data_IF_037003471657
#
_entry.id   IF_037003471657
#
_cell.length_a   1.000
_cell.length_b   1.000
_cell.length_c   1.000
_cell.angle_alpha   90.00
_cell.angle_beta   90.00
_cell.angle_gamma   90.00
#
_symmetry.space_group_name_H-M   'P 1'
#
loop_
_entity.id
_entity.type
_entity.pdbx_description
1 polymer ?
#
# COMPACT_ATOMS: atom_id res chain seq x y z
N UNK A 1 -33.93 26.14 9.58
CA UNK A 1 -32.67 26.29 10.41
C UNK A 1 -31.44 26.11 9.79
N UNK A 2 -31.00 27.39 8.96
CA UNK A 2 -29.68 27.45 8.27
C UNK A 2 -28.38 27.13 9.39
N UNK A 3 -28.05 26.07 9.71
CA UNK A 3 -26.71 26.19 10.58
C UNK A 3 -25.78 26.77 9.34
N UNK A 4 -25.60 27.73 10.18
CA UNK A 4 -24.22 28.95 9.82
C UNK A 4 -22.85 27.93 9.77
N UNK A 5 -22.31 27.76 8.16
CA UNK A 5 -20.92 27.10 7.74
C UNK A 5 -20.35 28.35 8.78
N UNK A 6 -19.61 27.98 9.97
CA UNK A 6 -18.53 28.81 10.40
C UNK A 6 -17.61 28.81 9.57
N UNK A 7 -17.38 29.99 8.83
CA UNK A 7 -15.80 30.18 8.28
C UNK A 7 -14.84 30.11 9.01
N UNK A 8 -14.26 29.24 9.13
CA UNK A 8 -13.01 29.37 9.88
C UNK A 8 -11.57 30.16 8.94
N UNK A 9 -10.61 30.83 9.70
CA UNK A 9 -9.67 31.52 8.99
C UNK A 9 -8.80 30.63 8.80
N UNK A 10 -8.29 30.66 6.85
CA UNK A 10 -7.78 30.09 6.25
C UNK A 10 -6.96 28.66 7.01
N UNK A 11 -6.12 29.61 8.20
CA UNK A 11 -5.29 29.24 8.84
C UNK A 11 -5.41 27.89 9.49
N UNK A 12 -7.18 27.79 10.81
CA UNK A 12 -7.52 26.90 10.96
C UNK A 12 -8.03 25.97 10.28
N UNK A 13 -8.19 25.84 9.08
CA UNK A 13 -8.68 25.01 8.03
C UNK A 13 -7.21 24.07 7.66
N UNK A 14 -5.50 24.78 7.24
CA UNK A 14 -5.27 24.20 6.97
C UNK A 14 -4.25 22.84 8.30
N UNK A 15 -4.52 23.89 9.80
CA UNK A 15 -4.18 23.33 10.86
C UNK A 15 -5.33 21.94 11.04
N UNK A 16 -6.80 21.92 10.86
CA UNK A 16 -7.47 20.52 10.76
C UNK A 16 -7.38 19.76 9.50
N UNK A 17 -6.18 19.65 8.72
CA UNK A 17 -5.62 18.95 7.95
C UNK A 17 -4.60 18.10 8.83
N UNK A 18 -3.57 18.26 9.61
CA UNK A 18 -2.22 18.42 9.80
C UNK A 18 -2.85 16.14 11.01
N UNK A 19 -3.98 16.58 11.64
CA UNK A 19 -4.19 15.50 12.42
C UNK A 19 -4.86 14.47 11.76
N UNK A 20 -5.76 14.48 10.37
CA UNK A 20 -5.54 13.21 9.74
C UNK A 20 -4.82 12.64 8.80
N UNK A 21 -3.55 13.75 8.29
CA UNK A 21 -2.27 13.34 7.93
C UNK A 21 -1.46 12.56 8.76
N UNK A 22 -1.12 13.08 9.78
CA UNK A 22 -0.80 11.85 10.60
C UNK A 22 -0.92 10.81 11.24
N UNK A 23 -2.16 11.07 11.14
CA UNK A 23 -3.12 9.54 11.77
C UNK A 23 -3.01 8.23 10.78
N UNK A 24 -2.98 9.13 9.46
CA UNK A 24 -3.18 8.03 8.42
C UNK A 24 -1.88 7.95 7.84
N UNK A 25 -0.71 8.54 8.39
CA UNK A 25 0.68 8.20 7.79
C UNK A 25 1.13 6.95 8.80
N UNK A 26 0.89 6.88 10.01
CA UNK A 26 1.14 5.91 10.67
C UNK A 26 0.32 4.13 10.07
N UNK A 27 -0.96 4.46 9.62
CA UNK A 27 -1.49 3.34 8.55
C UNK A 27 -0.51 2.86 7.52
N UNK A 28 0.23 4.09 6.89
CA UNK A 28 0.44 4.21 5.38
C UNK A 28 1.93 3.37 5.56
N UNK A 29 2.40 4.02 6.43
CA UNK A 29 4.10 3.46 6.86
C UNK A 29 3.75 1.70 7.29
N UNK A 30 3.13 1.33 8.05
CA UNK A 30 2.53 -0.04 8.70
C UNK A 30 2.53 -1.11 7.65
N UNK A 31 1.15 -0.70 6.66
CA UNK A 31 0.95 -1.19 5.27
C UNK A 31 2.11 -1.33 4.20
N UNK A 32 2.85 -0.22 4.39
CA UNK A 32 3.82 0.17 3.06
C UNK A 32 4.77 -1.14 3.46
N UNK A 33 5.21 -1.16 4.77
CA UNK A 33 6.27 -1.82 5.48
C UNK A 33 5.34 -3.25 4.60
N UNK A 34 4.59 -3.73 5.30
CA UNK A 34 4.22 -5.16 5.29
C UNK A 34 3.97 -5.43 3.33
N UNK A 35 3.71 -4.63 2.38
CA UNK A 35 3.57 -4.94 1.27
C UNK A 35 4.86 -4.88 0.93
N UNK A 36 5.89 -4.25 1.35
CA UNK A 36 7.55 -3.70 0.61
C UNK A 36 8.10 -5.39 1.35
N UNK A 37 7.78 -5.94 2.20
CA UNK A 37 8.46 -7.30 2.57
C UNK A 37 7.56 -8.21 1.65
N UNK A 38 6.31 -8.19 1.47
CA UNK A 38 5.38 -9.03 0.90
C UNK A 38 5.92 -9.42 -0.92
N UNK A 39 6.44 -7.90 -0.93
CA UNK A 39 7.05 -7.79 -2.81
C UNK A 39 8.17 -8.45 -3.29
N UNK A 40 8.62 -8.82 -1.86
CA UNK A 40 10.05 -9.19 -2.07
C UNK A 40 10.98 -7.86 -1.91
N UNK A 41 10.75 -6.68 -2.13
CA UNK A 41 11.97 -5.38 -2.35
C UNK A 41 12.50 -5.22 -1.07
N UNK A 42 11.58 -5.24 -0.41
CA UNK A 42 11.69 -4.66 1.37
C UNK A 42 11.22 -4.35 1.98
N UNK A 43 10.76 -3.82 3.26
CA UNK A 43 9.95 -2.69 3.96
C UNK A 43 10.32 -1.04 3.29
N UNK A 44 11.80 -0.67 3.45
CA UNK A 44 11.96 0.35 2.89
C UNK A 44 11.42 0.84 1.63
N UNK A 45 11.52 -0.02 0.28
CA UNK A 45 10.73 0.28 -1.07
C UNK A 45 9.10 0.25 -0.64
N UNK A 46 8.52 -0.35 0.00
CA UNK A 46 7.42 -0.14 0.64
C UNK A 46 6.90 1.28 1.07
N UNK A 47 7.65 1.23 2.07
CA UNK A 47 7.26 2.61 2.53
C UNK A 47 7.49 3.90 1.70
N UNK A 48 8.78 4.24 1.27
CA UNK A 48 9.08 5.09 0.26
C UNK A 48 7.80 4.83 -0.99
N UNK A 49 7.16 4.14 -1.39
CA UNK A 49 6.32 3.55 -2.42
C UNK A 49 4.75 4.61 -1.18
N UNK A 50 4.26 3.91 -0.38
CA UNK A 50 3.50 4.76 0.13
C UNK A 50 3.92 6.13 0.60
N UNK A 51 4.83 6.87 1.08
CA UNK A 51 5.22 8.01 0.80
C UNK A 51 4.53 9.01 -0.40
N UNK A 52 5.73 8.61 -1.42
CA UNK A 52 5.85 9.09 -2.76
C UNK A 52 4.09 9.04 -3.77
N UNK A 53 3.09 7.71 -3.34
CA UNK A 53 2.24 7.60 -4.18
C UNK A 53 1.27 8.76 -3.72
N UNK A 54 1.48 8.87 -2.58
CA UNK A 54 0.37 9.66 -1.47
C UNK A 54 0.65 11.01 -1.95
N UNK A 55 1.53 11.42 -1.61
CA UNK A 55 2.39 12.70 -2.14
C UNK A 55 1.78 13.04 -3.97
N UNK A 56 1.77 12.50 -4.73
CA UNK A 56 1.74 12.94 -5.98
C UNK A 56 0.12 12.97 -6.28
N UNK A 57 -0.35 11.72 -6.42
CA UNK A 57 -1.99 11.33 -6.39
C UNK A 57 -2.79 12.12 -5.12
N UNK A 58 -2.68 12.69 -4.09
CA UNK A 58 -3.13 13.89 -3.74
C UNK A 58 -3.11 15.18 -4.05
N UNK A 59 -1.97 15.79 -4.64
CA UNK A 59 -1.83 16.64 -4.93
C UNK A 59 -2.31 16.80 -6.41
N UNK A 60 -1.99 15.72 -6.85
CA UNK A 60 -2.65 16.05 -8.95
C UNK A 60 -3.88 14.99 -8.96
N UNK A 61 -4.36 14.05 -8.52
CA UNK A 61 -5.30 13.25 -8.70
C UNK A 61 -6.66 14.24 -9.30
N UNK A 62 -7.33 13.15 -9.30
CA UNK A 62 -9.10 13.62 -9.92
C UNK A 62 -9.66 13.15 -8.86
N UNK A 63 -10.16 12.73 -7.48
CA UNK A 63 -10.37 12.12 -6.37
C UNK A 63 -9.77 13.78 -5.35
N UNK A 64 -10.48 14.51 -4.67
CA UNK A 64 -10.49 15.25 -3.90
C UNK A 64 -9.47 15.26 -2.62
N UNK A 65 -10.25 14.10 -2.29
CA UNK A 65 -9.76 13.82 -0.64
C UNK A 65 -9.20 11.92 -0.39
N UNK A 66 -7.82 11.49 -0.86
CA UNK A 66 -7.49 10.34 -1.24
C UNK A 66 -6.01 9.95 -0.17
N UNK A 67 -5.82 9.49 -0.08
CA UNK A 67 -4.60 8.10 0.11
C UNK A 67 -4.29 6.92 -0.56
N UNK A 68 -3.22 6.95 -1.80
CA UNK A 68 -2.73 6.06 -2.22
C UNK A 68 -1.90 5.72 -1.91
N UNK A 69 -1.30 4.61 -2.42
CA UNK A 69 0.09 3.81 -2.15
C UNK A 69 -0.02 2.66 -2.47
N UNK A 70 0.53 1.59 -1.91
CA UNK A 70 0.87 -0.01 -2.14
C UNK A 70 -0.39 -0.47 -1.76
N UNK A 71 -1.08 -1.35 -2.46
CA UNK A 71 -2.23 -1.85 -2.26
C UNK A 71 -2.14 -3.31 -2.49
N UNK A 72 -3.00 -4.44 -1.60
CA UNK A 72 -2.88 -5.90 -1.55
C UNK A 72 -2.80 -6.36 -3.28
N UNK A 73 -3.80 -6.04 -4.10
CA UNK A 73 -4.12 -6.90 -5.35
C UNK A 73 -2.44 -6.31 -5.85
N UNK A 74 -1.98 -4.82 -6.20
CA UNK A 74 -0.94 -4.30 -6.47
C UNK A 74 0.11 -5.35 -6.64
N UNK A 75 0.80 -5.62 -5.00
CA UNK A 75 0.99 -6.44 -4.20
C UNK A 75 1.54 -7.80 -4.80
N UNK A 76 0.37 -8.16 -4.79
CA UNK A 76 0.20 -9.77 -5.22
C UNK A 76 0.95 -10.11 -6.86
N UNK A 77 0.78 -9.06 -7.31
CA UNK A 77 1.37 -9.20 -8.90
C UNK A 77 3.10 -9.18 -9.18
N UNK A 78 3.04 -7.87 -7.83
CA UNK A 78 5.06 -7.80 -8.15
C UNK A 78 5.85 -9.13 -7.11
N UNK A 79 5.18 -9.91 -6.14
CA UNK A 79 5.25 -10.80 -5.81
C UNK A 79 5.57 -11.89 -6.75
N UNK A 80 4.12 -11.96 -7.97
CA UNK A 80 4.92 -12.56 -8.95
C UNK A 80 5.88 -12.27 -10.38
N UNK A 81 5.75 -11.11 -10.38
CA UNK A 81 6.96 -10.94 -10.77
C UNK A 81 8.24 -10.79 -10.31
N UNK A 82 8.93 -10.99 -9.05
CA UNK A 82 9.60 -10.74 -8.37
C UNK A 82 10.20 -12.15 -8.18
N UNK A 83 9.39 -13.09 -8.02
CA UNK A 83 9.47 -14.93 -8.05
C UNK A 83 9.59 -15.22 -9.67
N UNK A 84 8.87 -14.78 -10.36
CA UNK A 84 9.27 -14.89 -11.98
C UNK A 84 10.67 -14.48 -12.60
N UNK A 85 11.30 -13.19 -12.29
CA UNK A 85 12.79 -13.36 -12.42
C UNK A 85 13.47 -14.00 -11.39
N UNK A 86 13.44 -14.01 -10.18
CA UNK A 86 14.17 -14.99 -9.64
C UNK A 86 14.20 -16.39 -9.69
N UNK A 87 13.15 -17.21 -10.63
CA UNK A 87 13.29 -18.24 -11.42
C UNK A 87 13.74 -18.34 -12.65
N UNK A 88 14.02 -17.27 -12.80
CA UNK A 88 15.54 -17.14 -14.15
C UNK A 88 14.25 -17.13 -15.35
N UNK A 89 13.25 -15.94 -15.42
CA UNK A 89 12.75 -15.58 -16.40
C UNK A 89 13.79 -14.36 -17.14
N UNK A 90 14.93 -14.06 -16.88
CA UNK A 90 15.84 -13.28 -17.23
C UNK A 90 17.36 -14.30 -17.82
N UNK A 91 17.24 -15.20 -18.33
CA UNK A 91 18.00 -16.86 -18.39
C UNK A 91 18.63 -16.60 -19.99
N UNK A 92 17.50 -16.29 -20.71
CA UNK A 92 18.51 -15.36 -21.79
C UNK A 92 18.55 -14.27 -22.48
N UNK A 93 18.72 -13.49 -21.06
CA UNK A 93 19.58 -11.86 -21.60
C UNK A 93 20.07 -12.00 -20.01
N UNK A 94 21.24 -12.68 -20.50
CA UNK A 94 22.51 -12.40 -18.82
C UNK A 94 23.13 -10.89 -19.23
N UNK A 95 23.48 -10.40 -17.75
CA UNK A 95 23.62 -9.24 -17.75
C UNK A 95 22.63 -8.23 -17.68
N UNK A 96 21.53 -8.24 -17.73
CA UNK A 96 20.31 -7.87 -17.44
C UNK A 96 20.29 -7.75 -15.69
N UNK A 97 20.20 -6.47 -14.97
CA UNK A 97 19.59 -6.42 -13.53
C UNK A 97 18.36 -6.95 -13.11
N UNK A 98 17.81 -7.78 -12.20
CA UNK A 98 16.86 -8.10 -11.86
C UNK A 98 15.99 -6.93 -11.34
N UNK A 99 16.05 -6.14 -10.72
CA UNK A 99 16.15 -5.00 -10.01
C UNK A 99 15.58 -4.26 -11.05
N UNK A 100 16.54 -3.83 -12.16
CA UNK A 100 16.77 -2.90 -13.06
C UNK A 100 15.25 -3.03 -14.09
N UNK A 101 14.87 -4.71 -14.43
CA UNK A 101 13.65 -5.30 -14.82
C UNK A 101 12.60 -4.65 -14.14
N UNK A 102 12.60 -5.23 -12.94
CA UNK A 102 11.41 -4.90 -12.33
C UNK A 102 10.62 -3.33 -12.31
N UNK A 103 11.95 -2.38 -12.04
CA UNK A 103 11.51 -1.03 -12.55
C UNK A 103 10.87 -0.77 -13.68
N UNK A 104 11.46 -1.68 -14.64
CA UNK A 104 11.45 -1.65 -15.94
C UNK A 104 9.86 -1.87 -16.25
N UNK A 105 9.31 -2.61 -15.41
CA UNK A 105 7.85 -3.17 -15.59
C UNK A 105 7.15 -2.10 -14.83
N UNK A 106 7.50 -1.17 -13.58
CA UNK A 106 6.53 -0.69 -12.94
C UNK A 106 6.76 0.58 -13.87
N UNK A 107 7.63 1.30 -14.26
CA UNK A 107 7.71 2.35 -15.18
C UNK A 107 6.83 2.16 -16.00
N UNK A 108 6.65 1.38 -17.04
CA UNK A 108 5.46 0.90 -18.18
C UNK A 108 4.72 0.86 -17.64
N UNK A 109 4.24 0.04 -16.31
CA UNK A 109 3.05 0.16 -16.13
C UNK A 109 2.24 1.66 -15.93
N UNK A 110 3.30 2.46 -15.33
CA UNK A 110 2.76 4.04 -14.99
C UNK A 110 2.84 4.95 -16.13
N UNK A 111 3.83 4.31 -17.24
CA UNK A 111 3.33 4.98 -18.16
C UNK A 111 2.02 4.46 -19.58
N UNK A 112 1.76 3.33 -19.27
CA UNK A 112 0.50 3.18 -20.22
C UNK A 112 -1.00 3.47 -18.91
N UNK A 113 -0.83 3.07 -17.42
CA UNK A 113 -1.55 4.37 -17.07
C UNK A 113 -1.63 5.57 -17.67
N UNK A 114 -0.81 6.16 -17.90
CA UNK A 114 -1.04 7.38 -18.53
C UNK A 114 -1.67 7.27 -19.96
N UNK A 115 -1.23 6.50 -20.98
CA UNK A 115 -1.72 6.26 -22.18
C UNK A 115 -3.54 6.31 -21.96
N UNK A 116 -4.07 5.22 -20.80
CA UNK A 116 -5.07 5.13 -20.81
C UNK A 116 -5.79 6.42 -20.13
N UNK A 117 -5.41 7.15 -19.64
CA UNK A 117 -6.11 8.41 -18.81
C UNK A 117 -6.35 9.32 -20.30
N UNK A 118 -4.92 9.63 -21.23
CA UNK A 118 -5.20 9.98 -22.31
C UNK A 118 -5.96 9.63 -23.24
N UNK A 119 -6.59 8.47 -23.84
CA UNK A 119 -7.58 7.96 -24.31
C UNK A 119 -8.92 7.85 -23.81
N UNK A 120 -8.92 8.46 -22.45
CA UNK A 120 -10.39 9.17 -21.53
C UNK A 120 -11.15 7.60 -21.58
N UNK A 121 -10.21 6.27 -21.22
CA UNK A 121 -10.70 4.74 -21.13
C UNK A 121 -11.13 4.90 -19.57
N UNK A 122 -11.11 5.68 -18.64
CA UNK A 122 -11.48 5.81 -17.23
C UNK A 122 -12.96 5.77 -17.44
N UNK A 123 -13.97 6.29 -17.70
CA UNK A 123 -15.31 5.76 -18.07
C UNK A 123 -15.82 4.50 -17.90
N UNK A 124 -14.58 3.57 -18.70
CA UNK A 124 -15.65 2.11 -19.11
C UNK A 124 -15.49 1.28 -17.83
N UNK A 125 -15.24 1.83 -16.42
CA UNK A 125 -14.76 1.54 -15.36
C UNK A 125 -16.44 1.08 -15.09
N UNK A 126 -17.31 1.89 -15.30
CA UNK A 126 -18.91 1.51 -15.05
C UNK A 126 -19.54 0.75 -15.77
N UNK A 127 -18.53 0.18 -16.68
CA UNK A 127 -19.35 -1.53 -17.48
C UNK A 127 -18.91 -2.89 -16.82
N UNK A 128 -18.07 -2.57 -15.59
CA UNK A 128 -17.23 -3.77 -14.58
C UNK A 128 -18.36 -4.30 -13.97
N UNK A 129 -18.81 -5.58 -13.82
CA UNK A 129 -20.24 -6.32 -13.26
C UNK A 129 -18.97 -6.44 -11.45
N UNK A 130 -20.13 -6.67 -10.54
CA UNK A 130 -19.63 -6.15 -9.16
C UNK A 130 -18.74 -8.01 -8.68
N UNK A 131 -19.52 -8.50 -9.48
CA UNK A 131 -19.15 -10.11 -9.17
C UNK A 131 -17.96 -10.56 -9.53
N UNK A 132 -17.06 -10.15 -10.78
CA UNK A 132 -16.11 -9.87 -11.36
C UNK A 132 -14.76 -9.06 -10.60
N UNK A 133 -15.75 -8.35 -10.13
CA UNK A 133 -14.83 -7.45 -8.82
C UNK A 133 -14.49 -8.09 -7.56
N UNK A 134 -15.61 -8.62 -7.26
CA UNK A 134 -15.78 -9.40 -5.66
C UNK A 134 -14.49 -10.67 -5.81
N UNK A 135 -14.92 -11.76 -7.00
CA UNK A 135 -14.43 -12.53 -7.19
C UNK A 135 -12.57 -12.26 -7.57
N UNK A 136 -12.25 -11.42 -8.03
CA UNK A 136 -11.25 -10.42 -7.94
C UNK A 136 -10.40 -10.20 -6.38
N UNK A 137 -11.33 -9.59 -6.04
CA UNK A 137 -10.70 -9.49 -4.58
C UNK A 137 -10.64 -10.51 -3.57
N UNK A 138 -11.46 -11.85 -3.71
CA UNK A 138 -11.41 -13.01 -2.83
C UNK A 138 -10.38 -13.55 -3.58
N UNK A 139 -9.56 -13.61 -4.52
CA UNK A 139 -8.46 -14.06 -4.90
C UNK A 139 -7.10 -13.80 -4.81
N UNK A 140 -7.16 -12.77 -4.82
CA UNK A 140 -5.90 -11.89 -3.52
C UNK A 140 -5.95 -11.77 -2.86
N UNK A 141 -7.12 -11.88 -1.63
CA UNK A 141 -7.02 -12.30 -0.49
C UNK A 141 -6.40 -13.79 -0.18
N UNK A 142 -7.41 -14.62 -0.91
CA UNK A 142 -6.39 -15.85 -0.65
C UNK A 142 -4.90 -16.31 -1.09
N UNK A 143 -4.57 -14.99 -2.54
CA UNK A 143 -3.30 -15.56 -2.66
C UNK A 143 -1.69 -14.76 -1.65
N UNK A 144 -2.70 -13.95 -0.41
CA UNK A 144 -2.00 -12.93 0.26
C UNK A 144 -1.61 -14.46 1.50
N UNK A 145 -3.11 -15.37 2.29
CA UNK A 145 -2.85 -16.58 3.09
C UNK A 145 -1.84 -17.26 2.77
N UNK A 146 -1.96 -18.08 1.41
CA UNK A 146 -1.59 -18.85 1.17
C UNK A 146 0.03 -18.43 1.37
N UNK A 147 0.49 -17.08 0.69
CA UNK A 147 1.70 -16.18 0.54
C UNK A 147 2.26 -16.45 2.01
N UNK A 148 1.19 -16.04 2.98
CA UNK A 148 2.37 -15.67 4.49
C UNK A 148 1.94 -17.13 5.10
N UNK A 149 1.01 -18.16 5.07
CA UNK A 149 1.40 -19.41 5.63
C UNK A 149 2.39 -19.97 4.84
N UNK A 150 2.84 -20.22 3.30
CA UNK A 150 4.19 -20.71 2.73
C UNK A 150 5.65 -19.74 3.48
N UNK A 151 5.84 -18.70 3.88
CA UNK A 151 6.49 -17.58 4.45
C UNK A 151 6.98 -18.46 5.67
N UNK A 152 6.24 -18.79 6.81
CA UNK A 152 5.88 -19.30 7.79
C UNK A 152 6.35 -20.67 7.81
N UNK A 153 5.96 -21.49 6.94
CA UNK A 153 6.15 -22.52 6.87
C UNK A 153 7.41 -23.39 5.92
N UNK A 154 7.45 -22.95 4.69
CA UNK A 154 8.46 -22.53 4.29
C UNK A 154 8.06 -23.97 3.35
N UNK A 155 6.84 -23.41 2.50
CA UNK A 155 6.16 -24.06 0.96
C UNK A 155 5.75 -23.35 0.03
N UNK A 156 5.20 -23.84 -1.39
CA UNK A 156 5.39 -22.84 -1.79
C UNK A 156 6.29 -22.22 -2.66
N UNK A 157 7.56 -22.68 -2.62
CA UNK A 157 8.46 -22.07 -3.34
C UNK A 157 9.27 -21.11 -2.35
N UNK A 158 8.58 -20.90 -1.20
CA UNK A 158 9.34 -19.86 -0.88
C UNK A 158 10.20 -20.44 0.60
N UNK A 159 10.89 -19.87 1.43
CA UNK A 159 12.44 -20.33 2.11
C UNK A 159 11.05 -19.35 3.52
N UNK A 160 11.01 -20.94 4.70
CA UNK A 160 10.58 -20.26 5.87
C UNK A 160 11.26 -19.46 6.48
N UNK A 161 10.97 -18.15 7.69
CA UNK A 161 11.67 -17.25 8.32
C UNK A 161 12.24 -18.06 8.99
N UNK A 162 13.77 -17.75 9.15
CA UNK A 162 14.75 -17.66 10.39
C UNK A 162 14.24 -17.68 11.75
N UNK A 163 14.85 -18.70 12.24
CA UNK A 163 14.48 -19.11 13.73
C UNK A 163 13.61 -20.26 13.71
N UNK A 164 13.17 -20.29 15.21
CA UNK A 164 12.09 -21.12 15.57
C UNK A 164 10.72 -20.81 15.04
N UNK A 165 9.95 -21.84 14.43
CA UNK A 165 8.83 -21.76 13.56
C UNK A 165 7.64 -21.61 14.65
N UNK A 166 7.60 -22.15 15.85
CA UNK A 166 6.70 -22.03 16.85
C UNK A 166 6.87 -20.74 17.18
N UNK A 167 8.06 -20.01 17.48
CA UNK A 167 8.01 -18.61 17.87
C UNK A 167 7.39 -17.45 16.88
N UNK A 168 7.91 -17.66 15.89
CA UNK A 168 7.28 -16.91 14.59
C UNK A 168 5.53 -16.69 14.53
N UNK A 169 5.22 -18.37 14.44
CA UNK A 169 3.79 -18.64 14.96
C UNK A 169 3.23 -18.03 15.79
N UNK A 170 3.87 -17.79 16.89
CA UNK A 170 3.41 -16.97 18.22
C UNK A 170 3.30 -15.48 17.95
N UNK A 171 4.56 -14.79 17.85
CA UNK A 171 4.08 -13.85 16.98
C UNK A 171 3.74 -13.38 16.08
N UNK A 172 2.99 -14.21 15.08
CA UNK A 172 2.01 -13.76 13.92
C UNK A 172 0.65 -13.68 14.89
N UNK A 173 0.09 -14.81 15.17
CA UNK A 173 -0.82 -14.91 16.00
C UNK A 173 -1.27 -13.86 17.01
N UNK A 174 -0.29 -13.79 18.24
CA UNK A 174 -0.03 -12.46 18.84
C UNK A 174 -0.34 -11.15 17.99
N UNK A 175 0.38 -10.84 17.06
CA UNK A 175 -0.12 -9.50 15.90
C UNK A 175 -1.02 -9.80 15.49
N UNK A 176 -2.03 -10.80 15.31
CA UNK A 176 -3.28 -10.87 14.21
C UNK A 176 -4.04 -11.08 15.66
N UNK A 177 -4.19 -11.61 16.65
CA UNK A 177 -4.71 -10.79 17.80
C UNK A 177 -4.97 -10.01 18.86
N UNK A 178 -3.60 -9.28 18.98
CA UNK A 178 -3.64 -7.96 18.55
C UNK A 178 -4.60 -7.02 17.68
N UNK A 179 -4.25 -6.66 16.66
CA UNK A 179 -5.18 -6.32 15.71
C UNK A 179 -6.42 -6.24 15.55
N UNK A 180 -6.85 -7.43 16.00
CA UNK A 180 -8.59 -8.10 16.07
C UNK A 180 -8.66 -7.15 17.72
N UNK A 181 -8.20 -7.71 18.53
CA UNK A 181 -8.74 -6.61 20.04
C UNK A 181 -8.69 -5.64 20.48
N UNK A 182 -7.44 -4.94 19.79
CA UNK A 182 -7.30 -3.40 20.29
C UNK A 182 -8.49 -2.31 19.74
N UNK A 183 -9.06 -2.63 18.67
CA UNK A 183 -10.09 -1.89 18.07
C UNK A 183 -11.19 -1.89 19.25
N UNK A 184 -11.40 -2.94 19.77
CA UNK A 184 -12.97 -3.44 20.41
C UNK A 184 -12.06 -2.85 21.75
N UNK A 185 -11.14 -3.09 22.51
CA UNK A 185 -10.62 -2.47 23.92
C UNK A 185 -10.89 -0.46 23.92
N UNK A 186 -10.09 -0.45 22.61
CA UNK A 186 -9.76 1.23 22.75
C UNK A 186 -10.96 2.09 22.52
N UNK A 187 -12.08 1.13 21.62
CA UNK A 187 -13.52 1.84 21.58
C UNK A 187 -13.91 1.83 23.09
N UNK A 188 -14.10 0.67 24.06
CA UNK A 188 -14.63 0.83 25.41
C UNK A 188 -13.91 2.07 26.08
N UNK A 189 -12.85 2.36 26.02
CA UNK A 189 -11.61 3.38 26.34
C UNK A 189 -12.66 4.75 25.86
N UNK A 190 -12.08 5.08 24.98
CA UNK A 190 -12.50 6.12 23.98
C UNK A 190 -12.35 5.88 22.55
N UNK A 191 -13.65 6.55 22.09
CA UNK A 191 -13.27 6.62 20.59
C UNK A 191 -12.44 7.44 19.88
N UNK A 192 -12.53 8.54 20.23
CA UNK A 192 -11.31 9.40 19.63
C UNK A 192 -9.53 8.68 19.74
N UNK A 193 -9.34 7.66 20.87
CA UNK A 193 -8.29 7.15 20.78
C UNK A 193 -8.12 5.95 19.92
N UNK A 194 -8.84 5.15 19.50
CA UNK A 194 -8.90 4.53 18.46
C UNK A 194 -8.64 4.95 17.72
N UNK A 195 -8.67 6.22 16.72
CA UNK A 195 -8.24 7.03 15.68
C UNK A 195 -6.82 7.22 15.71
N UNK A 196 -6.94 8.07 16.77
CA UNK A 196 -5.15 8.28 17.22
C UNK A 196 -4.06 7.37 17.14
N UNK A 197 -4.19 5.98 17.33
CA UNK A 197 -3.58 4.87 17.31
C UNK A 197 -4.30 3.91 16.58
N UNK A 198 -4.04 3.68 15.55
CA UNK A 198 -4.07 2.44 14.54
C UNK A 198 -3.88 1.02 15.39
N UNK A 199 -4.61 0.14 15.35
CA UNK A 199 -4.52 -0.74 15.93
C UNK A 199 -3.58 -1.48 15.60
N UNK A 200 -3.07 -1.49 14.23
CA UNK A 200 -1.82 -2.09 13.84
C UNK A 200 -0.36 -1.50 14.20
N UNK A 201 -0.57 -0.24 14.23
CA UNK A 201 1.21 0.24 14.57
C UNK A 201 1.16 -0.16 15.75
N UNK A 202 -0.17 0.08 17.38
CA UNK A 202 0.51 -0.91 17.82
C UNK A 202 0.58 -2.00 18.34
N UNK A 203 0.12 -2.88 17.50
CA UNK A 203 0.49 -4.15 17.23
C UNK A 203 1.87 -4.68 16.98
N UNK A 204 2.14 -3.71 16.37
CA UNK A 204 3.86 -4.11 15.13
C UNK A 204 4.81 -3.48 16.88
N UNK A 205 4.26 -2.35 17.43
CA UNK A 205 5.15 -1.42 18.42
C UNK A 205 5.38 -3.09 19.26
N UNK A 206 3.85 -2.99 19.87
CA UNK A 206 4.10 -3.98 21.57
C UNK A 206 4.79 -5.50 20.86
N UNK A 207 4.66 -5.90 19.77
CA UNK A 207 5.09 -6.73 19.71
C UNK A 207 6.83 -7.22 19.14
N UNK A 208 7.22 -6.13 18.82
CA UNK A 208 8.52 -5.78 18.55
C UNK A 208 8.88 -5.19 19.56
N UNK A 209 8.39 -4.61 20.28
CA UNK A 209 9.46 -4.59 21.92
C UNK A 209 8.98 -5.87 22.61
N UNK A 210 8.15 -6.47 22.63
CA UNK A 210 8.27 -7.80 23.55
C UNK A 210 9.38 -8.94 22.96
N UNK A 211 9.38 -8.50 21.44
CA UNK A 211 10.39 -9.87 20.74
C UNK A 211 12.04 -9.22 21.19
N UNK A 212 11.80 -7.53 21.57
CA UNK A 212 13.30 -7.44 21.22
C UNK A 212 13.47 -7.80 23.33
N UNK A 213 12.49 -7.38 24.37
CA UNK A 213 12.90 -7.42 25.94
C UNK A 213 13.17 -8.77 25.96
N UNK A 214 12.37 -10.16 25.21
CA UNK A 214 12.53 -11.38 25.62
C UNK A 214 13.65 -12.10 24.16
N UNK A 215 14.54 -11.17 23.96
CA UNK A 215 15.58 -11.64 22.59
C UNK A 215 15.34 -12.86 21.91
N UNK A 216 14.67 -12.61 21.49
CA UNK A 216 14.10 -13.67 20.41
C UNK A 216 14.94 -13.69 19.23
N UNK A 217 15.18 -14.81 19.55
CA UNK A 217 16.10 -15.17 17.38
C UNK A 217 14.85 -15.62 17.22
N UNK A 218 15.00 -14.11 16.09
CA UNK A 218 13.69 -14.35 15.12
C UNK A 218 14.18 -13.14 14.01
N UNK A 219 14.03 -13.53 12.50
CA UNK A 219 14.53 -12.49 11.64
C UNK A 219 13.85 -11.54 11.56
N UNK A 220 15.22 -10.33 11.34
CA UNK A 220 14.07 -9.05 11.79
C UNK A 220 14.22 -8.49 10.28
N UNK A 221 13.33 -7.54 10.29
CA UNK A 221 13.43 -6.54 8.81
C UNK A 221 14.05 -6.36 8.06
N UNK A 222 14.90 -6.66 6.89
CA UNK A 222 15.96 -5.91 6.72
C UNK A 222 15.29 -4.73 5.80
N UNK A 223 16.23 -3.42 5.84
CA UNK A 223 16.05 -2.13 5.58
C UNK A 223 16.61 -2.26 3.68
N UNK A 224 17.63 -3.07 3.68
CA UNK A 224 18.44 -3.42 2.39
C UNK A 224 19.66 -2.12 1.92
N UNK A 225 19.24 -0.57 3.30
CA UNK A 225 20.25 0.16 2.78
C UNK A 225 19.78 1.55 4.13
N UNK A 226 20.45 1.80 4.89
CA UNK A 226 19.94 3.95 4.89
C UNK A 226 19.98 4.69 4.52
N UNK A 227 19.10 5.87 4.44
CA UNK A 227 19.11 6.80 3.57
C UNK A 227 19.59 8.22 4.95
N UNK A 228 20.83 8.47 4.38
CA UNK A 228 21.15 9.32 5.45
C UNK A 228 21.87 10.75 4.28
N UNK A 229 21.47 10.76 3.58
CA UNK A 229 21.88 11.75 3.29
C UNK A 229 21.12 11.87 1.86
N UNK A 230 20.92 12.94 0.85
CA UNK A 230 20.93 13.43 -0.42
C UNK A 230 21.45 13.10 -1.49
N UNK A 231 22.83 12.30 -1.52
CA UNK A 231 23.19 11.93 -2.38
C UNK A 231 23.34 10.35 -2.04
N UNK A 232 22.97 9.85 -0.72
CA UNK A 232 21.91 8.66 -0.42
C UNK A 232 20.43 8.24 -1.70
N UNK A 233 19.85 9.39 -1.89
CA UNK A 233 18.88 8.94 -2.45
C UNK A 233 19.80 9.37 -4.09
N UNK A 234 20.27 10.39 -4.20
CA UNK A 234 20.51 9.90 -5.95
C UNK A 234 21.44 8.98 -6.25
N UNK A 235 22.14 8.61 -5.05
CA UNK A 235 22.29 7.42 -5.93
C UNK A 235 22.13 5.91 -5.78
N UNK A 236 20.26 6.21 -5.20
CA UNK A 236 19.77 5.30 -4.96
C UNK A 236 18.95 5.11 -6.67
N UNK A 237 18.78 6.76 -6.85
CA UNK A 237 17.69 6.99 -8.13
C UNK A 237 18.67 6.34 -9.36
N UNK A 238 19.83 6.67 -9.17
CA UNK A 238 21.04 6.03 -10.58
C UNK A 238 20.80 4.79 -10.58
N UNK A 239 20.93 3.94 -9.49
CA UNK A 239 21.23 2.81 -9.66
C UNK A 239 20.09 2.09 -10.04
N UNK A 240 19.01 2.43 -9.66
CA UNK A 240 17.66 1.92 -9.60
C UNK A 240 17.52 2.75 -11.24
N UNK A 241 17.48 3.07 -11.84
CA UNK A 241 17.42 3.72 -13.46
C UNK A 241 17.53 2.10 -14.23
N UNK A 242 16.22 2.15 -15.01
CA UNK A 242 16.05 0.96 -15.77
C UNK A 242 16.80 1.52 -17.68
N UNK A 243 18.36 1.43 -17.29
CA UNK A 243 19.17 2.00 -18.24
C UNK A 243 19.72 0.88 -19.43
N UNK A 244 18.92 -0.71 -19.13
CA UNK A 244 19.43 -1.49 -20.03
C UNK A 244 17.93 -1.38 -21.03
N UNK A 245 17.56 -0.56 -22.46
CA UNK A 245 16.43 -1.39 -23.09
C UNK A 245 16.17 -1.89 -24.44
N UNK A 246 15.71 -3.03 -24.27
CA UNK A 246 15.32 -3.70 -25.77
C UNK A 246 14.30 -3.93 -25.81
N UNK A 247 13.93 -4.17 -27.25
CA UNK A 247 12.42 -4.55 -27.45
C UNK A 247 12.31 -5.34 -27.07
N UNK A 248 13.27 -6.79 -26.50
CA UNK A 248 12.52 -8.39 -25.85
C UNK A 248 12.70 -7.99 -24.43
N UNK A 249 13.36 -7.35 -23.98
CA UNK A 249 12.43 -6.82 -22.57
C UNK A 249 11.67 -6.68 -22.46
N UNK A 250 11.41 -5.34 -23.03
CA UNK A 250 10.01 -4.39 -23.00
C UNK A 250 8.66 -6.07 -23.54
N UNK A 251 8.94 -6.90 -24.36
CA UNK A 251 7.95 -7.45 -24.98
C UNK A 251 7.90 -8.74 -23.82
N UNK A 252 9.10 -8.96 -23.08
CA UNK A 252 8.86 -9.64 -21.75
C UNK A 252 8.11 -9.50 -20.06
N UNK A 253 8.47 -7.87 -20.02
CA UNK A 253 7.54 -7.52 -19.52
C UNK A 253 5.92 -6.84 -19.33
N UNK A 254 5.62 -7.09 -20.99
CA UNK A 254 4.39 -6.88 -21.69
C UNK A 254 3.07 -7.50 -20.47
N UNK A 255 3.73 -9.13 -20.15
CA UNK A 255 2.53 -9.59 -19.61
C UNK A 255 2.29 -8.82 -17.81
N UNK A 256 2.59 -8.86 -17.61
CA UNK A 256 3.19 -8.13 -15.89
C UNK A 256 2.39 -6.51 -16.05
N UNK A 257 3.29 -5.95 -17.16
CA UNK A 257 2.38 -4.13 -17.40
C UNK A 257 1.30 -4.60 -17.59
N UNK A 258 0.21 -5.27 -17.76
CA UNK A 258 -1.13 -5.75 -18.69
C UNK A 258 -1.87 -5.64 -17.08
N UNK A 259 -1.49 -6.59 -16.33
CA UNK A 259 -1.80 -7.29 -15.19
C UNK A 259 -1.91 -5.68 -14.29
N UNK A 260 -0.88 -5.51 -14.16
CA UNK A 260 -0.71 -4.39 -13.10
C UNK A 260 -1.42 -3.18 -13.71
N UNK A 261 -1.34 -2.62 -14.86
CA UNK A 261 -2.14 -1.47 -15.04
C UNK A 261 -3.68 -1.51 -14.92
N UNK A 262 -4.17 -3.27 -15.20
CA UNK A 262 -5.24 -3.42 -15.44
C UNK A 262 -5.86 -3.41 -13.79
N UNK A 263 -5.20 -3.60 -12.93
CA UNK A 263 -5.30 -3.70 -11.31
C UNK A 263 -5.22 -2.40 -10.84
N UNK A 264 -4.11 -1.18 -11.12
CA UNK A 264 -4.13 -0.24 -10.69
C UNK A 264 -5.77 0.65 -11.09
N UNK A 265 -5.55 0.26 -12.47
CA UNK A 265 -7.16 1.25 -12.93
C UNK A 265 -8.21 0.59 -12.36
N UNK A 266 -8.28 -1.04 -11.76
CA UNK A 266 -9.63 -0.92 -11.06
C UNK A 266 -9.85 -0.72 -9.84
N UNK A 267 -8.71 -1.15 -9.07
CA UNK A 267 -8.62 -0.81 -7.55
C UNK A 267 -8.49 0.36 -7.12
N UNK A 268 -8.05 1.86 -8.43
CA UNK A 268 -8.15 3.46 -8.15
C UNK A 268 -9.85 3.53 -8.37
N UNK A 269 -10.21 3.53 -9.46
CA UNK A 269 -11.32 3.85 -9.83
C UNK A 269 -12.57 3.42 -8.83
N UNK A 270 -12.65 1.94 -8.48
CA UNK A 270 -13.59 1.09 -7.88
C UNK A 270 -13.48 2.70 -5.80
N UNK A 271 -12.30 2.08 -6.15
CA UNK A 271 -11.78 2.92 -4.24
C UNK A 271 -12.41 4.55 -4.50
N UNK A 272 -12.36 4.94 -5.74
CA UNK A 272 -12.87 6.41 -6.20
C UNK A 272 -14.14 6.67 -5.76
N UNK A 273 -15.16 5.52 -6.51
CA UNK A 273 -16.42 5.33 -6.10
C UNK A 273 -16.76 5.41 -4.76
N UNK A 274 -16.21 4.36 -3.86
CA UNK A 274 -16.55 4.47 -2.46
C UNK A 274 -16.23 5.90 -1.87
N UNK A 275 -15.29 6.03 -2.02
CA UNK A 275 -15.21 8.08 -1.55
C UNK A 275 -15.58 8.91 -1.94
N UNK A 276 -16.27 8.79 -3.15
CA UNK A 276 -17.18 10.02 -3.68
C UNK A 276 -18.62 9.76 -2.62
N UNK A 277 -19.31 8.45 -2.57
CA UNK A 277 -20.50 8.31 -2.12
C UNK A 277 -20.25 8.60 -0.65
N UNK A 278 -19.30 7.88 0.03
CA UNK A 278 -18.65 8.13 1.42
C UNK A 278 -18.84 9.96 1.97
N UNK A 279 -17.89 10.84 0.99
CA UNK A 279 -18.41 12.14 0.99
C UNK A 279 -19.43 12.43 0.67
N UNK A 280 -20.42 12.15 -0.40
CA UNK A 280 -22.03 12.32 -0.53
C UNK A 280 -22.88 12.21 1.08
N UNK A 281 -22.66 10.99 1.83
CA UNK A 281 -22.78 11.05 2.77
C UNK A 281 -22.58 11.69 4.04
N UNK A 282 -21.45 11.88 4.41
CA UNK A 282 -21.04 12.70 5.23
C UNK A 282 -20.78 14.26 4.70
N UNK A 283 -21.17 14.91 3.74
CA UNK A 283 -20.73 16.68 3.84
C UNK A 283 -22.77 16.39 3.00
N UNK A 284 -23.40 15.48 2.24
CA UNK A 284 -24.35 16.14 2.02
C UNK A 284 -24.19 16.67 0.51
N UNK A 285 -23.03 16.64 -0.42
CA UNK A 285 -22.74 17.20 -1.74
C UNK A 285 -21.80 16.40 -2.35
N UNK A 286 -22.09 16.15 -3.48
CA UNK A 286 -21.41 15.24 -4.54
C UNK A 286 -20.06 15.68 -4.91
N UNK A 287 -18.69 15.15 -4.37
CA UNK A 287 -17.87 15.75 -4.82
C UNK A 287 -17.22 14.70 -6.06
N UNK A 288 -17.22 14.58 -7.45
CA UNK A 288 -16.85 13.59 -8.06
C UNK A 288 -15.96 13.62 -8.65
N UNK A 289 -14.87 12.53 -8.21
CA UNK A 289 -13.97 11.97 -9.01
C UNK A 289 -14.20 12.32 -10.36
N UNK A 290 -12.92 12.68 -11.08
CA UNK A 290 -12.25 13.09 -12.42
C UNK A 290 -11.81 11.89 -12.61
N UNK A 291 -12.37 10.78 -13.44
CA UNK A 291 -11.42 9.42 -13.66
C UNK A 291 -10.35 9.43 -14.53
N UNK A 292 -9.93 10.26 -15.30
CA UNK A 292 -8.83 10.26 -16.20
C UNK A 292 -8.13 10.61 -15.50
N UNK A 293 -8.05 11.75 -15.05
CA UNK A 293 -7.53 12.87 -13.82
C UNK A 293 -6.44 11.95 -12.82
N UNK A 294 -7.75 11.28 -12.24
CA UNK A 294 -6.75 10.12 -11.62
C UNK A 294 -6.03 9.06 -11.81
N UNK A 295 -6.60 8.71 -12.82
CA UNK A 295 -5.18 7.33 -13.37
C UNK A 295 -4.02 8.35 -14.08
N UNK A 296 -3.84 9.36 -14.66
CA UNK A 296 -3.12 10.00 -14.43
C UNK A 296 -2.00 10.48 -13.62
N UNK A 297 -2.75 10.79 -12.63
CA UNK A 297 -1.86 11.04 -11.18
C UNK A 297 -1.32 9.67 -10.55
N UNK A 298 -2.41 8.61 -10.94
CA UNK A 298 -1.66 7.62 -10.59
C UNK A 298 -0.19 6.52 -11.33
N UNK A 299 -0.82 7.08 -13.00
CA UNK A 299 0.72 6.81 -13.31
C UNK A 299 1.56 7.37 -13.47
N UNK A 300 1.70 8.80 -13.46
CA UNK A 300 2.64 9.88 -12.73
C UNK A 300 3.49 8.90 -11.61
N UNK A 301 2.47 8.72 -10.45
CA UNK A 301 3.13 8.29 -9.20
C UNK A 301 3.64 7.11 -9.03
N UNK A 302 3.16 6.26 -9.56
CA UNK A 302 3.99 4.52 -10.20
C UNK A 302 4.83 4.82 -11.49
N UNK A 303 5.22 5.42 -11.91
CA UNK A 303 6.46 5.57 -12.88
C UNK A 303 7.83 6.24 -12.15
N UNK A 304 7.43 7.51 -10.74
CA UNK A 304 8.07 7.95 -10.41
C UNK A 304 8.66 6.81 -9.08
N UNK A 305 7.87 6.06 -8.21
CA UNK A 305 8.39 4.77 -7.71
C UNK A 305 9.23 4.25 -8.35
N UNK A 306 8.77 3.81 -9.26
CA UNK A 306 9.95 2.61 -10.18
C UNK A 306 11.00 3.09 -9.98
N UNK A 307 11.55 4.46 -10.11
CA UNK A 307 12.89 5.47 -10.24
C UNK A 307 13.55 5.26 -8.74
N UNK A 308 12.97 5.25 -7.76
CA UNK A 308 13.20 4.71 -6.57
C UNK A 308 13.55 3.18 -5.60
N UNK A 309 13.41 2.67 -6.48
CA UNK A 309 13.23 0.76 -6.57
C UNK A 309 12.07 0.50 -5.71
N UNK A 310 10.79 1.17 -5.51
CA UNK A 310 9.89 1.14 -4.63
C UNK A 310 9.04 -0.12 -5.35
N UNK A 311 7.54 -0.23 -5.28
CA UNK A 311 6.70 -1.36 -5.29
C UNK A 311 5.41 -0.08 -5.70
N UNK A 312 4.32 -0.72 -6.83
CA UNK A 312 3.38 0.09 -7.31
C UNK A 312 2.02 0.08 -6.52
N UNK A 313 2.10 0.88 -6.28
CA UNK A 313 0.19 1.51 -5.52
C UNK A 313 -1.01 1.62 -6.47
N UNK A 314 -1.74 2.01 -6.21
CA UNK A 314 -3.49 2.38 -6.40
C UNK A 314 -3.51 3.07 -5.04
N UNK A 315 -5.10 3.55 -5.38
CA UNK A 315 -5.92 4.36 -4.11
C UNK A 315 -6.40 3.63 -3.39
N UNK A 316 -5.93 3.68 -2.35
CA UNK A 316 -6.46 2.50 -0.91
C UNK A 316 -7.72 3.21 -0.60
N UNK A 317 -8.26 2.12 -0.83
CA UNK A 317 -10.24 2.24 -0.02
C UNK A 317 -10.21 2.27 1.26
N UNK A 318 -8.98 1.45 2.53
CA UNK A 318 -9.27 1.65 4.06
C UNK A 318 -8.56 3.13 4.69
N UNK A 319 -7.70 3.31 3.93
CA UNK A 319 -6.61 4.64 3.68
C UNK A 319 -7.68 5.98 3.23
N UNK A 320 -8.63 5.93 2.37
CA UNK A 320 -8.92 7.01 2.19
C UNK A 320 -10.38 7.07 2.77
N UNK A 321 -10.79 5.90 3.26
CA UNK A 321 -12.04 6.03 3.92
C UNK A 321 -12.08 6.49 5.29
N UNK A 322 -10.87 5.97 6.31
CA UNK A 322 -10.22 6.23 6.90
C UNK A 322 -9.59 8.19 7.43
N UNK A 323 -9.35 8.91 6.64
CA UNK A 323 -8.90 9.94 6.38
C UNK A 323 -10.16 11.05 6.31
N UNK A 324 -11.00 10.05 5.16
CA UNK A 324 -12.76 11.01 4.95
C UNK A 324 -13.29 10.90 7.11
N UNK A 325 -12.85 10.07 7.44
CA UNK A 325 -13.78 9.81 8.80
C UNK A 325 -12.38 10.41 9.89
N UNK A 326 -11.02 10.61 9.85
CA UNK A 326 -10.46 11.84 10.59
C UNK A 326 -10.65 13.48 10.63
N UNK A 327 -11.90 13.25 9.17
CA UNK A 327 -12.28 14.46 9.28
C UNK A 327 -11.52 15.98 8.29
N UNK A 328 -10.98 14.86 7.43
CA UNK A 328 -10.09 15.63 6.21
C UNK A 328 -11.32 16.19 5.43
N UNK A 329 -11.36 17.78 4.78
CA UNK A 329 -12.01 18.10 3.87
C UNK A 329 -11.38 18.50 2.78
N UNK A 330 -9.94 18.67 3.06
CA UNK A 330 -9.09 19.24 1.97
C UNK A 330 -8.04 17.93 1.03
N UNK A 331 -7.69 18.20 -0.30
CA UNK A 331 -6.40 18.03 -0.66
C UNK A 331 -5.24 17.92 0.09
N UNK A 332 -5.30 18.74 0.91
CA UNK A 332 -3.97 18.97 1.95
C UNK A 332 -3.37 17.58 2.67
N UNK A 333 -4.83 17.41 3.31
CA UNK A 333 -4.50 16.07 4.30
C UNK A 333 -3.91 14.75 3.72
N UNK A 334 -4.21 14.55 2.30
CA UNK A 334 -3.71 13.29 1.54
C UNK A 334 -1.91 14.17 1.28
N UNK A 335 -1.99 14.75 0.81
CA UNK A 335 -0.29 15.26 1.02
C UNK A 335 0.42 15.39 2.26
N UNK A 336 -0.42 15.73 3.30
CA UNK A 336 0.79 15.80 4.65
C UNK A 336 0.94 14.22 4.75
N UNK A 337 -0.78 13.20 4.27
CA UNK A 337 -0.21 11.73 4.64
C UNK A 337 1.86 11.53 3.88
N UNK A 338 1.59 11.68 2.40
CA UNK A 338 2.89 11.44 1.92
C UNK A 338 4.21 12.26 2.64
N UNK A 339 3.80 13.22 3.18
CA UNK A 339 5.26 14.22 3.35
C UNK A 339 5.74 12.85 5.16
N UNK A 340 4.72 13.12 6.03
CA UNK A 340 4.36 12.30 7.09
C UNK A 340 5.20 10.99 7.05
N UNK A 341 4.43 10.61 6.02
CA UNK A 341 5.09 9.07 6.05
C UNK A 341 6.85 9.30 5.44
N UNK A 342 7.19 10.03 5.01
CA UNK A 342 8.81 10.13 4.08
C UNK A 342 9.44 10.92 5.22
N UNK A 343 8.92 11.73 6.41
CA UNK A 343 9.59 12.43 7.41
C UNK A 343 9.91 10.97 8.65
N UNK A 344 8.95 9.92 8.55
CA UNK A 344 8.50 9.17 9.91
C UNK A 344 9.37 7.95 9.45
N UNK A 345 10.03 7.49 8.06
CA UNK A 345 10.55 7.15 7.62
C UNK A 345 11.99 7.09 7.83
N UNK A 346 12.62 8.61 7.47
CA UNK A 346 13.63 8.92 7.91
C UNK A 346 14.17 9.37 9.26
N UNK A 347 12.81 9.73 10.01
CA UNK A 347 13.37 9.60 11.87
C UNK A 347 13.40 7.85 12.97
N UNK A 348 12.66 7.24 11.97
CA UNK A 348 12.19 5.80 12.33
C UNK A 348 12.76 4.78 11.64
N UNK A 349 14.19 4.49 10.84
CA UNK A 349 14.83 3.69 10.05
C UNK A 349 15.60 2.87 11.00
N UNK A 350 16.12 3.10 11.85
CA UNK A 350 16.27 2.33 13.38
C UNK A 350 15.38 1.23 13.77
N UNK A 351 14.36 1.97 14.56
CA UNK A 351 13.16 1.37 14.78
C UNK A 351 12.41 0.05 13.56
N UNK A 352 12.01 0.38 12.48
CA UNK A 352 11.87 -0.68 11.53
C UNK A 352 12.56 -1.75 11.35
N UNK A 353 13.78 -1.30 11.63
CA UNK A 353 14.63 -2.87 11.56
C UNK A 353 14.75 -3.75 12.81
N UNK A 354 14.41 -3.38 13.61
CA UNK A 354 13.88 -4.21 14.88
C UNK A 354 12.64 -4.75 14.69
N UNK A 355 11.73 -4.74 14.26
CA UNK A 355 10.63 -5.20 13.57
C UNK A 355 10.81 -7.28 12.96
N UNK A 356 10.19 -8.02 13.67
CA UNK A 356 9.90 -9.61 13.17
C UNK A 356 9.56 -9.26 11.91
N UNK A 357 10.13 -10.48 11.10
CA UNK A 357 9.17 -10.32 9.68
C UNK A 357 8.00 -11.10 9.63
N UNK A 358 7.81 -11.88 10.97
CA UNK A 358 6.58 -12.87 11.21
C UNK A 358 5.24 -11.51 11.75
N UNK A 359 5.86 -10.64 12.68
CA UNK A 359 4.47 -9.42 12.70
C UNK A 359 3.94 -9.00 11.41
N UNK A 360 4.52 -8.77 10.32
CA UNK A 360 4.08 -8.34 9.61
C UNK A 360 3.23 -9.51 8.30
N UNK A 361 3.53 -10.79 8.66
CA UNK A 361 2.70 -11.50 8.33
C UNK A 361 1.13 -12.10 8.99
N UNK A 362 0.77 -11.48 10.75
CA UNK A 362 -0.21 -10.69 11.47
C UNK A 362 -0.99 -9.98 10.77
N UNK A 363 -0.11 -9.22 10.10
CA UNK A 363 -0.56 -7.92 9.74
C UNK A 363 -1.83 -8.04 7.90
N UNK A 364 -0.44 -8.76 7.28
CA UNK A 364 -0.95 -9.53 5.84
C UNK A 364 -1.87 -10.26 5.83
N UNK A 365 -2.12 -11.29 6.80
CA UNK A 365 -2.94 -12.17 7.29
C UNK A 365 -4.74 -11.59 7.67
N UNK A 366 -4.52 -10.15 8.22
CA UNK A 366 -5.79 -9.31 8.62
C UNK A 366 -6.29 -8.64 7.53
N UNK A 367 -4.98 -8.03 6.37
CA UNK A 367 -5.42 -7.45 5.44
C UNK A 367 -5.85 -8.02 4.42
N UNK A 368 -6.07 -9.42 4.37
CA UNK A 368 -6.49 -10.42 3.49
C UNK A 368 -7.89 -10.39 4.11
N UNK A 369 -8.14 -10.74 5.26
CA UNK A 369 -9.64 -10.93 5.81
C UNK A 369 -10.29 -9.65 5.70
N UNK A 370 -9.62 -8.52 5.42
CA UNK A 370 -10.45 -7.50 5.31
C UNK A 370 -10.72 -7.51 3.34
N UNK A 371 -9.80 -7.61 2.68
CA UNK A 371 -10.18 -7.87 1.53
C UNK A 371 -10.98 -8.49 1.20
N UNK A 372 -11.00 -9.63 1.80
CA UNK A 372 -11.92 -10.95 1.14
C UNK A 372 -13.55 -10.61 1.28
N UNK A 373 -14.43 -10.73 0.02
CA UNK A 373 -15.73 -10.05 0.42
C UNK A 373 -16.67 -10.96 0.50
N UNK A 374 -17.03 -10.57 2.01
CA UNK A 374 -18.17 -11.95 2.52
C UNK A 374 -19.34 -12.04 2.22
N UNK A 375 -19.85 -10.64 1.54
CA UNK A 375 -20.92 -10.43 1.62
C UNK A 375 -21.50 -11.62 0.72
N UNK A 376 -21.18 -11.76 -1.02
CA UNK A 376 -21.37 -13.00 -1.39
C UNK A 376 -21.57 -14.59 -0.74
N UNK A 377 -20.44 -14.07 -0.11
CA UNK A 377 -21.08 -16.00 0.38
C UNK A 377 -22.02 -15.77 1.80
N UNK A 378 -22.41 -14.70 2.51
CA UNK A 378 -23.43 -15.09 3.09
C UNK A 378 -24.70 -15.33 2.62
N UNK A 379 -24.33 -14.31 1.32
CA UNK A 379 -25.71 -14.56 0.60
C UNK A 379 -26.06 -16.20 -0.39
N UNK A 380 -24.79 -16.55 -0.16
CA UNK A 380 -24.95 -17.97 -0.87
C UNK A 380 -25.38 -19.20 0.59
N UNK A 381 -24.74 -18.70 1.39
CA UNK A 381 -24.99 -19.73 2.69
C UNK A 381 -26.36 -19.82 3.23
N UNK A 382 -27.31 -19.01 2.68
CA UNK A 382 -28.66 -18.67 3.15
C UNK A 382 -29.73 -19.44 2.04
#
# INVERSE_FOLDING_TARGET
MTTGIRQYPNTDRILQQLLPGLTVSFVAISLGAAFGVLSGRGALAGILSAGIIALITAAFGGTRIQCSGPTAPMTAVTVLLVTAVGSGLLLDHPGTDPDRFINLVLLLTGLTLIVVSLFRLGRFIRLIPKLVISGFMNGIAVLIWIGEIGSLFGFGGKTAYLGNILTNLSITCLTLGLIFMLPVLLRQISARLNSFFPATLIAIVIVTLLSVFLDLDVQRVSLGGSIESLMDLQNMVISQLPTQWSFALVLLAVPFVVQLTMLAYLDTLLTSLVVDRKVEVMHGHKDITKPNQELCAQGIANAAVSLFGGIPGAQATIRSVLILNEGATMRLAGVLVGIFVLIEMLMFQDLISLIPQAVFSGVLLKVGYDVFDWVPLRQYCY
#
